data_IF_166324024137
#
_entry.id   IF_166324024137
#
_cell.length_a   1.000
_cell.length_b   1.000
_cell.length_c   1.000
_cell.angle_alpha   90.00
_cell.angle_beta   90.00
_cell.angle_gamma   90.00
#
_symmetry.space_group_name_H-M   'P 1'
#
loop_
_entity.id
_entity.type
_entity.pdbx_description
1 polymer ?
#
# COMPACT_ATOMS: atom_id res chain seq x y z
N UNK A 1 16.48 -14.32 -13.51
CA UNK A 1 14.67 -13.70 -13.19
C UNK A 1 14.49 -12.33 -13.59
N UNK A 2 13.76 -12.14 -14.07
CA UNK A 2 13.46 -10.48 -14.42
C UNK A 2 13.30 -9.69 -13.22
N UNK A 3 13.79 -8.61 -13.37
CA UNK A 3 13.49 -7.66 -12.64
C UNK A 3 13.56 -6.13 -13.10
N UNK A 4 13.57 -4.95 -12.03
CA UNK A 4 13.26 -3.43 -12.99
C UNK A 4 14.76 -3.20 -12.20
N UNK A 5 15.69 -2.73 -12.82
CA UNK A 5 17.03 -2.12 -12.67
C UNK A 5 16.76 -0.62 -12.36
N UNK A 6 17.10 0.12 -11.83
CA UNK A 6 17.56 1.62 -11.88
C UNK A 6 18.73 2.07 -12.17
N UNK A 7 18.95 2.38 -13.24
CA UNK A 7 20.40 2.38 -14.21
C UNK A 7 20.91 3.69 -13.49
N UNK A 8 20.22 4.88 -13.01
CA UNK A 8 20.35 6.30 -12.40
C UNK A 8 19.77 7.11 -11.45
N UNK A 9 19.95 7.71 -11.15
CA UNK A 9 18.91 9.07 -10.24
C UNK A 9 18.53 9.65 -11.78
N UNK A 10 16.59 9.84 -11.83
CA UNK A 10 16.34 10.46 -12.86
C UNK A 10 14.65 10.41 -13.17
N UNK A 11 14.24 10.85 -14.03
CA UNK A 11 12.95 10.49 -14.87
C UNK A 11 12.58 8.79 -14.91
N UNK A 12 11.64 8.93 -15.05
CA UNK A 12 10.93 7.21 -14.82
C UNK A 12 11.84 6.08 -15.99
N UNK A 13 12.36 7.24 -16.77
CA UNK A 13 12.86 5.88 -18.51
C UNK A 13 14.30 5.54 -17.69
N UNK A 14 15.16 5.81 -16.51
CA UNK A 14 16.04 5.14 -15.86
C UNK A 14 15.76 3.80 -15.26
N UNK A 15 14.49 3.31 -15.39
CA UNK A 15 14.30 2.15 -14.95
C UNK A 15 14.46 1.03 -16.33
N UNK A 16 14.68 0.48 -15.62
CA UNK A 16 14.78 -0.84 -17.24
C UNK A 16 14.86 -2.28 -16.66
N UNK A 17 14.07 -2.77 -17.69
CA UNK A 17 13.65 -4.65 -17.37
C UNK A 17 15.01 -5.32 -17.89
N UNK A 18 15.01 -5.79 -16.87
CA UNK A 18 16.48 -7.02 -17.25
C UNK A 18 16.18 -8.07 -16.53
N UNK A 19 17.06 -8.81 -16.88
CA UNK A 19 17.31 -9.92 -16.34
C UNK A 19 18.64 -9.86 -15.61
N UNK A 20 18.53 -10.67 -14.49
CA UNK A 20 19.13 -10.17 -13.30
C UNK A 20 19.73 -12.11 -12.51
N UNK A 21 20.67 -12.22 -12.00
CA UNK A 21 20.94 -13.50 -11.22
C UNK A 21 19.59 -13.58 -10.36
N UNK A 22 18.73 -14.97 -9.77
CA UNK A 22 17.85 -15.14 -9.10
C UNK A 22 19.15 -14.83 -7.62
N UNK A 23 18.42 -14.36 -6.21
CA UNK A 23 18.86 -14.12 -5.07
C UNK A 23 18.70 -15.84 -4.20
N UNK A 24 19.62 -15.98 -3.66
CA UNK A 24 19.68 -17.49 -2.66
C UNK A 24 19.71 -17.15 -1.55
N UNK A 25 18.58 -17.38 -0.36
CA UNK A 25 18.89 -17.07 1.06
C UNK A 25 19.98 -17.55 1.80
N UNK A 26 20.28 -16.41 2.75
CA UNK A 26 20.93 -16.94 3.47
C UNK A 26 20.50 -17.53 4.61
N UNK A 27 21.63 -18.14 5.61
CA UNK A 27 20.77 -19.44 6.41
C UNK A 27 19.30 -18.96 7.49
N UNK A 28 19.46 -17.11 7.43
CA UNK A 28 18.13 -16.92 8.25
C UNK A 28 16.96 -16.01 6.75
N UNK A 29 17.22 -16.24 5.93
CA UNK A 29 16.18 -15.35 5.24
C UNK A 29 15.28 -16.74 4.31
N UNK A 30 14.05 -15.60 4.13
CA UNK A 30 13.16 -16.66 3.15
C UNK A 30 13.18 -15.84 1.73
N UNK A 31 13.37 -16.65 0.83
CA UNK A 31 13.48 -16.65 -1.12
C UNK A 31 11.27 -16.56 -1.06
N UNK A 32 11.66 -15.22 -1.37
CA UNK A 32 10.07 -14.66 -2.03
C UNK A 32 10.07 -14.88 -3.53
N UNK A 33 8.89 -15.73 -3.44
CA UNK A 33 8.50 -15.41 -5.04
C UNK A 33 7.32 -14.38 -4.99
N UNK A 34 7.67 -13.24 -5.84
CA UNK A 34 6.76 -11.61 -5.68
C UNK A 34 5.92 -12.22 -6.89
N UNK A 35 4.74 -11.78 -6.40
CA UNK A 35 3.55 -11.90 -7.27
C UNK A 35 3.16 -10.40 -7.34
N UNK A 36 2.94 -9.50 -6.74
CA UNK A 36 2.72 -8.23 -6.64
C UNK A 36 3.63 -7.17 -5.93
N UNK A 37 3.89 -6.33 -5.84
CA UNK A 37 4.05 -4.88 -5.78
C UNK A 37 3.89 -3.51 -5.42
N UNK A 38 4.07 -2.34 -5.47
CA UNK A 38 3.38 -1.34 -5.42
C UNK A 38 4.29 -0.46 -6.06
N UNK A 39 3.66 0.94 -6.32
CA UNK A 39 4.88 1.90 -6.49
C UNK A 39 4.25 2.97 -5.91
N UNK A 40 4.97 3.28 -4.58
CA UNK A 40 4.52 4.61 -3.73
C UNK A 40 5.21 5.62 -4.05
N UNK A 41 4.94 7.02 -3.12
CA UNK A 41 5.63 8.41 -3.30
C UNK A 41 7.18 7.95 -2.79
N UNK A 42 7.58 6.94 -1.85
CA UNK A 42 9.14 6.75 -1.52
C UNK A 42 9.96 5.90 -2.33
N UNK A 43 9.37 5.48 -3.54
CA UNK A 43 9.94 4.61 -4.90
C UNK A 43 10.61 5.80 -5.50
N UNK A 44 9.32 7.28 -6.20
CA UNK A 44 9.95 8.06 -6.77
C UNK A 44 10.59 9.09 -6.74
N UNK A 45 10.45 9.06 -4.84
CA UNK A 45 11.56 9.90 -4.21
C UNK A 45 12.90 9.21 -4.22
N UNK A 46 13.30 8.39 -4.48
CA UNK A 46 14.53 7.74 -4.46
C UNK A 46 15.07 7.56 -5.46
N UNK A 47 14.11 7.00 -6.81
CA UNK A 47 14.69 7.23 -7.99
C UNK A 47 14.79 8.54 -8.60
N UNK A 48 14.07 9.47 -8.17
CA UNK A 48 14.07 10.95 -8.80
C UNK A 48 15.62 11.62 -8.14
N UNK A 49 16.13 10.99 -7.21
CA UNK A 49 16.91 11.79 -6.18
C UNK A 49 16.18 13.13 -5.67
N UNK A 50 14.55 12.94 -5.25
CA UNK A 50 14.32 14.32 -4.81
C UNK A 50 14.78 14.71 -2.88
N UNK A 51 15.93 14.69 -2.65
CA UNK A 51 16.31 15.31 -1.41
C UNK A 51 16.22 16.54 -1.71
N UNK A 52 16.65 17.57 -0.16
CA UNK A 52 16.74 18.80 0.22
C UNK A 52 17.82 18.93 -0.34
N UNK A 53 18.41 20.03 -0.58
CA UNK A 53 19.49 20.48 -1.21
C UNK A 53 20.91 20.50 -0.12
N UNK A 54 20.49 20.97 0.99
CA UNK A 54 21.49 20.39 2.22
C UNK A 54 21.72 19.05 2.75
N UNK A 55 20.80 17.90 2.48
CA UNK A 55 21.08 16.87 2.47
C UNK A 55 21.82 16.07 1.60
N UNK A 56 21.74 16.80 0.52
CA UNK A 56 22.13 15.73 -0.45
C UNK A 56 23.58 14.68 -0.74
N UNK A 57 24.78 14.94 -0.20
CA UNK A 57 25.63 15.09 0.07
C UNK A 57 25.63 13.37 0.95
N UNK A 58 25.12 13.48 2.07
CA UNK A 58 24.69 12.22 3.33
C UNK A 58 23.94 11.76 2.06
N UNK A 59 22.62 12.10 1.68
CA UNK A 59 22.13 11.13 1.15
C UNK A 59 22.74 10.20 0.10
N UNK A 60 23.97 11.12 -0.64
CA UNK A 60 24.51 10.09 -1.73
C UNK A 60 25.77 8.95 -0.82
N UNK A 61 26.23 9.63 0.39
CA UNK A 61 26.88 8.53 1.02
C UNK A 61 25.73 7.29 1.31
N UNK A 62 24.58 7.50 1.22
CA UNK A 62 23.81 6.22 2.30
C UNK A 62 23.20 5.56 0.70
N UNK A 63 22.54 6.56 -0.16
CA UNK A 63 21.74 5.77 -0.95
C UNK A 63 22.75 5.24 -2.54
N UNK A 64 24.26 6.10 -2.35
CA UNK A 64 24.51 6.01 -3.76
C UNK A 64 25.18 7.06 -4.52
N UNK A 65 26.14 7.32 -5.21
CA UNK A 65 26.52 8.73 -5.69
C UNK A 65 25.84 9.07 -6.91
N UNK A 66 25.92 7.90 -8.10
CA UNK A 66 24.95 7.98 -9.31
C UNK A 66 23.80 7.75 -9.52
N UNK A 67 23.65 6.29 -9.13
CA UNK A 67 22.69 5.05 -9.12
C UNK A 67 22.53 4.52 -7.83
N UNK A 68 20.94 4.09 -6.92
CA UNK A 68 21.15 3.51 -5.65
C UNK A 68 21.98 2.43 -5.73
N UNK A 69 22.66 1.98 -4.10
CA UNK A 69 23.32 0.89 -3.79
C UNK A 69 22.78 0.03 -4.48
N UNK A 70 21.37 -0.75 -4.21
CA UNK A 70 20.65 -1.52 -4.45
C UNK A 70 19.37 -0.77 -5.61
N UNK A 71 19.98 -1.33 -6.93
CA UNK A 71 19.60 -0.74 -8.06
C UNK A 71 17.75 -1.59 -8.13
N UNK A 72 17.70 -2.51 -7.80
CA UNK A 72 16.03 -3.06 -7.96
C UNK A 72 15.16 -2.55 -6.38
N UNK A 73 14.49 -1.52 -7.05
CA UNK A 73 13.73 -0.94 -6.34
C UNK A 73 12.42 -1.34 -5.94
N UNK A 74 11.23 -0.63 -4.85
CA UNK A 74 10.38 -1.05 -4.62
C UNK A 74 10.34 -1.63 -2.88
N UNK A 75 9.68 -1.37 -2.30
CA UNK A 75 9.61 -1.49 -0.78
C UNK A 75 8.14 -2.37 0.11
N UNK A 76 7.41 -2.68 -1.07
CA UNK A 76 6.66 -3.88 -0.28
C UNK A 76 5.87 -4.62 -1.51
N UNK A 77 5.95 -5.75 -0.66
CA UNK A 77 5.39 -6.76 -2.17
C UNK A 77 4.59 -7.75 -1.08
N UNK A 78 3.61 -8.49 -1.84
CA UNK A 78 3.15 -9.73 -1.43
C UNK A 78 3.41 -10.78 -2.68
N UNK A 79 3.63 -12.26 -2.07
CA UNK A 79 4.10 -13.48 -2.72
C UNK A 79 4.15 -14.72 -2.32
N UNK A 80 4.83 -15.57 -2.47
CA UNK A 80 4.84 -17.00 -1.91
C UNK A 80 5.95 -17.38 -1.47
N UNK A 81 6.53 -18.04 -0.06
CA UNK A 81 7.90 -18.48 -0.25
C UNK A 81 8.41 -19.49 -1.07
N UNK A 82 9.70 -19.47 -1.78
CA UNK A 82 10.02 -20.66 -2.51
C UNK A 82 10.99 -21.07 -1.59
N UNK A 83 11.59 -20.86 -1.34
CA UNK A 83 12.64 -21.38 0.05
C UNK A 83 12.64 -20.67 1.39
N UNK A 84 13.24 -21.73 2.17
CA UNK A 84 13.82 -21.33 3.53
C UNK A 84 15.55 -21.14 3.76
N UNK A 85 16.13 -20.83 4.53
CA UNK A 85 17.57 -20.65 4.78
C UNK A 85 17.28 -21.75 6.13
N UNK A 86 18.53 -22.56 6.49
CA UNK A 86 18.28 -23.54 7.24
C UNK A 86 17.94 -22.92 8.56
N UNK A 87 18.25 -21.83 9.34
CA UNK A 87 17.49 -21.36 10.25
C UNK A 87 16.73 -20.58 10.86
N UNK A 88 15.83 -20.80 9.73
CA UNK A 88 14.15 -20.10 9.65
C UNK A 88 13.20 -20.88 10.06
N UNK A 89 12.62 -20.85 11.28
CA UNK A 89 11.72 -21.35 11.86
C UNK A 89 10.03 -20.72 11.92
N UNK A 90 9.75 -19.79 11.26
CA UNK A 90 8.25 -19.10 11.71
C UNK A 90 7.81 -19.36 9.61
N UNK A 91 8.55 -19.63 9.12
CA UNK A 91 7.81 -19.92 7.54
C UNK A 91 8.40 -21.50 7.21
N UNK A 92 7.78 -21.66 5.92
CA UNK A 92 8.11 -22.59 5.05
C UNK A 92 7.98 -22.72 3.66
N UNK A 93 8.03 -23.44 2.96
CA UNK A 93 7.73 -23.23 1.15
C UNK A 93 6.60 -23.68 1.44
N UNK A 94 5.94 -22.39 0.49
CA UNK A 94 4.65 -22.49 -0.21
C UNK A 94 3.58 -21.73 1.17
N UNK A 95 4.18 -20.67 1.95
CA UNK A 95 3.03 -20.39 2.51
C UNK A 95 3.21 -18.34 1.83
N UNK A 96 2.20 -18.14 1.86
CA UNK A 96 1.44 -16.75 1.69
C UNK A 96 2.31 -15.58 1.96
N UNK A 97 3.04 -14.67 1.77
CA UNK A 97 2.97 -13.68 3.15
C UNK A 97 3.12 -12.27 2.21
N UNK A 98 3.10 -11.12 2.99
CA UNK A 98 3.00 -9.67 2.44
C UNK A 98 4.49 -9.10 3.30
N UNK A 99 5.09 -8.22 2.82
CA UNK A 99 6.39 -7.49 3.45
C UNK A 99 6.48 -6.25 3.21
N UNK A 100 7.30 -5.35 3.70
CA UNK A 100 7.90 -4.50 3.29
C UNK A 100 9.15 -4.89 3.74
N UNK A 101 10.36 -4.01 2.62
CA UNK A 101 11.58 -4.42 1.98
C UNK A 101 12.59 -3.82 3.01
N UNK A 102 11.79 -2.67 3.64
CA UNK A 102 13.06 -1.70 4.53
C UNK A 102 13.99 -1.15 3.40
N UNK A 103 15.20 -0.74 3.63
CA UNK A 103 16.21 0.30 2.92
C UNK A 103 16.80 -0.87 1.52
N UNK A 104 16.27 -1.91 1.92
CA UNK A 104 17.39 -3.40 1.03
C UNK A 104 16.58 -3.09 -0.11
N UNK A 105 14.84 -2.53 -0.49
CA UNK A 105 14.99 -2.59 -1.66
C UNK A 105 13.81 -3.90 -2.40
N UNK A 106 14.02 -3.85 -3.70
CA UNK A 106 13.95 -5.50 -4.55
C UNK A 106 13.05 -5.76 -4.87
N UNK A 107 11.44 -5.36 -4.56
CA UNK A 107 10.32 -5.82 -4.31
C UNK A 107 10.31 -5.82 -6.20
N UNK A 108 10.63 -5.00 -7.00
CA UNK A 108 10.32 -4.61 -8.38
C UNK A 108 11.36 -5.59 -9.11
N UNK A 109 11.17 -7.22 -8.63
CA UNK A 109 12.13 -8.29 -9.29
C UNK A 109 10.73 -9.69 -8.61
N UNK A 110 11.35 -10.65 -9.91
CA UNK A 110 10.88 -11.84 -9.45
C UNK A 110 10.50 -12.69 -8.15
N UNK A 111 12.12 -12.21 -7.61
CA UNK A 111 12.28 -12.74 -6.22
C UNK A 111 12.84 -12.07 -5.83
N UNK A 112 12.68 -11.86 -4.32
CA UNK A 112 13.99 -11.31 -3.33
C UNK A 112 14.13 -12.22 -1.99
N UNK A 113 14.67 -11.97 -1.21
CA UNK A 113 15.08 -12.69 0.09
C UNK A 113 14.89 -11.00 1.13
N UNK A 114 14.73 -12.11 1.88
CA UNK A 114 14.56 -11.24 3.23
C UNK A 114 14.55 -11.81 4.82
N UNK A 115 14.88 -11.39 5.36
CA UNK A 115 15.33 -11.66 6.80
C UNK A 115 13.65 -12.28 7.68
N UNK A 116 13.93 -13.74 8.41
CA UNK A 116 12.77 -13.99 8.88
C UNK A 116 12.18 -12.81 9.83
N UNK A 117 12.71 -12.48 10.66
CA UNK A 117 12.57 -11.25 11.74
C UNK A 117 13.88 -10.32 11.44
N UNK A 118 13.62 -9.06 12.01
CA UNK A 118 14.65 -7.99 11.34
C UNK A 118 15.59 -7.83 12.91
N UNK A 119 17.23 -8.09 12.26
CA UNK A 119 18.04 -8.50 13.83
C UNK A 119 18.25 -6.53 14.11
N UNK A 120 17.96 -5.53 13.38
CA UNK A 120 18.55 -4.60 13.60
C UNK A 120 17.23 -3.53 13.85
N UNK A 121 16.72 -3.37 12.57
CA UNK A 121 15.07 -2.86 12.60
C UNK A 121 14.06 -2.62 11.00
N UNK A 122 13.13 -3.14 11.05
CA UNK A 122 12.43 -3.09 10.09
C UNK A 122 12.71 -2.40 9.16
N UNK A 123 12.99 -1.09 9.32
CA UNK A 123 13.87 0.15 8.21
C UNK A 123 14.48 -0.40 7.84
N UNK A 124 15.48 -1.04 7.98
CA UNK A 124 16.80 -1.66 7.57
C UNK A 124 16.81 -2.68 6.64
N UNK A 125 16.15 -3.79 6.83
CA UNK A 125 16.16 -5.32 6.76
C UNK A 125 14.80 -5.51 6.14
N UNK A 126 13.93 -5.01 6.80
CA UNK A 126 12.44 -5.46 5.75
C UNK A 126 11.57 -6.16 7.35
N UNK A 127 10.22 -6.05 7.36
CA UNK A 127 9.75 -7.49 8.01
C UNK A 127 8.35 -8.20 6.99
N UNK A 128 8.16 -9.47 7.75
CA UNK A 128 7.18 -9.97 6.78
C UNK A 128 6.03 -10.62 7.64
N UNK A 129 4.90 -10.96 6.98
CA UNK A 129 4.07 -11.51 8.09
C UNK A 129 3.51 -12.72 7.18
N UNK A 130 2.83 -13.87 7.41
CA UNK A 130 1.37 -14.23 6.43
C UNK A 130 0.53 -13.27 5.60
N UNK A 131 0.22 -13.55 4.37
CA UNK A 131 -0.82 -12.52 3.96
C UNK A 131 -2.04 -12.91 4.60
N UNK A 132 -2.79 -12.12 5.18
CA UNK A 132 -4.32 -12.14 5.10
C UNK A 132 -5.18 -13.21 3.82
N UNK A 133 -5.93 -14.18 4.86
CA UNK A 133 -6.81 -15.12 4.20
C UNK A 133 -7.72 -14.57 3.21
N UNK A 134 -7.94 -13.44 3.33
CA UNK A 134 -9.41 -12.91 2.48
C UNK A 134 -8.59 -11.68 1.56
N UNK A 135 -7.57 -11.84 1.27
CA UNK A 135 -6.90 -11.11 0.34
C UNK A 135 -6.10 -11.47 -0.57
N UNK A 136 -6.22 -10.93 -2.08
CA UNK A 136 -5.74 -11.31 -3.30
C UNK A 136 -4.16 -10.61 -2.90
N UNK A 137 -2.98 -11.41 -3.74
CA UNK A 137 -1.65 -10.91 -3.15
C UNK A 137 -1.29 -9.38 -3.91
N UNK A 138 -2.43 -9.00 -4.78
CA UNK A 138 -2.33 -7.07 -5.09
C UNK A 138 -3.03 -7.13 -4.11
N UNK A 139 -4.35 -7.35 -3.68
CA UNK A 139 -4.53 -6.34 -2.09
C UNK A 139 -3.49 -6.26 -1.08
N UNK A 140 -2.86 -7.73 -0.70
CA UNK A 140 -2.27 -7.45 0.28
C UNK A 140 -0.81 -7.07 0.16
N UNK A 141 -0.26 -6.78 -1.48
CA UNK A 141 0.43 -5.89 -1.34
C UNK A 141 1.02 -4.52 -1.58
N UNK A 142 -0.58 -3.94 -1.66
CA UNK A 142 -1.39 -2.34 -1.72
C UNK A 142 -1.30 -1.80 -0.18
N UNK A 143 -0.18 -1.39 0.37
CA UNK A 143 -0.07 -0.68 0.74
C UNK A 143 -0.07 -0.91 2.45
N UNK A 144 -0.27 -2.25 3.13
CA UNK A 144 -0.62 -3.09 4.12
C UNK A 144 0.69 -2.69 4.62
N UNK A 145 1.79 -3.23 4.25
CA UNK A 145 3.50 -2.99 5.01
C UNK A 145 3.50 -1.46 4.89
N UNK A 146 3.69 -0.84 4.34
CA UNK A 146 3.76 0.54 4.40
C UNK A 146 2.85 1.70 4.68
N UNK A 147 1.43 2.40 4.46
CA UNK A 147 0.71 3.08 4.58
C UNK A 147 -0.17 2.64 5.40
N UNK A 148 -0.57 1.11 5.56
CA UNK A 148 -1.19 0.40 6.97
C UNK A 148 -0.41 0.87 7.81
N UNK A 149 0.70 0.62 8.05
CA UNK A 149 1.92 0.39 9.43
C UNK A 149 2.31 2.11 9.75
N UNK A 150 2.87 2.62 8.85
CA UNK A 150 2.58 4.25 8.95
C UNK A 150 1.37 4.68 9.60
N UNK A 151 -0.11 4.96 9.07
CA UNK A 151 -1.13 5.03 9.82
C UNK A 151 -1.71 4.75 11.20
N UNK A 152 -1.38 2.90 11.20
CA UNK A 152 -1.44 2.92 12.73
C UNK A 152 -0.87 3.54 13.81
N UNK A 153 0.79 3.55 13.20
CA UNK A 153 1.70 4.01 14.12
C UNK A 153 1.63 5.56 14.55
N UNK A 154 0.87 6.25 13.40
CA UNK A 154 0.91 7.20 13.99
C UNK A 154 -0.62 7.86 14.28
N UNK A 155 -1.43 6.76 14.62
CA UNK A 155 -2.37 6.76 15.54
C UNK A 155 -2.51 6.39 16.94
N UNK A 156 -1.81 5.36 16.90
CA UNK A 156 -1.08 5.10 18.28
C UNK A 156 -0.32 6.20 19.03
N UNK A 157 0.61 6.72 18.63
CA UNK A 157 1.04 7.86 18.98
C UNK A 157 -0.06 9.24 19.93
N UNK A 158 -0.71 9.35 19.48
CA UNK A 158 -2.32 10.03 19.26
C UNK A 158 -3.32 9.16 20.96
N UNK A 159 -2.72 8.30 20.73
CA UNK A 159 -3.94 7.23 22.57
C UNK A 159 -5.49 7.58 21.92
N UNK A 160 -5.81 7.93 20.52
CA UNK A 160 -7.12 7.98 20.17
C UNK A 160 -8.24 7.10 20.86
N UNK A 161 -8.81 7.72 21.30
CA UNK A 161 -9.78 7.25 23.01
C UNK A 161 -11.86 6.89 22.06
N UNK A 162 -12.32 6.26 22.25
CA UNK A 162 -13.94 6.22 21.64
C UNK A 162 -14.58 7.01 21.36
N UNK A 163 -15.00 7.66 20.58
CA UNK A 163 -15.97 9.12 20.59
C UNK A 163 -15.19 10.13 20.44
N UNK A 164 -13.84 10.45 20.47
CA UNK A 164 -13.12 11.57 19.86
C UNK A 164 -12.98 11.75 18.48
N UNK A 165 -13.11 13.21 17.86
CA UNK A 165 -13.22 13.86 16.42
C UNK A 165 -11.85 13.29 16.17
N UNK A 166 -11.62 12.98 15.00
CA UNK A 166 -10.40 13.01 14.02
C UNK A 166 -10.32 13.49 12.76
N UNK A 167 -9.71 14.45 12.34
CA UNK A 167 -9.14 14.96 11.32
C UNK A 167 -8.31 14.40 10.23
N UNK A 168 -8.66 13.95 9.35
CA UNK A 168 -7.55 13.01 8.10
C UNK A 168 -7.32 14.29 7.11
N UNK A 169 -6.34 15.00 7.52
CA UNK A 169 -6.04 15.18 5.73
C UNK A 169 -5.65 14.46 4.66
N UNK A 170 -5.69 14.25 3.28
CA UNK A 170 -5.22 13.89 2.71
C UNK A 170 -6.12 12.03 2.70
N UNK A 171 -6.99 12.15 2.91
CA UNK A 171 -7.72 11.03 3.46
C UNK A 171 -8.40 9.86 2.24
N UNK A 172 -7.95 10.47 0.98
CA UNK A 172 -7.92 9.85 -0.31
C UNK A 172 -6.37 8.95 -0.47
N UNK A 173 -5.46 9.35 0.27
CA UNK A 173 -4.16 8.81 -0.45
C UNK A 173 -3.75 7.52 0.46
N UNK A 174 -2.60 6.91 0.38
CA UNK A 174 -2.50 5.81 0.34
C UNK A 174 -1.78 5.36 2.64
N UNK A 175 -1.84 6.64 2.80
CA UNK A 175 -1.86 6.60 4.31
C UNK A 175 -2.91 6.74 5.04
N UNK A 176 -3.63 7.86 4.37
CA UNK A 176 -5.30 8.14 4.25
C UNK A 176 -6.23 7.32 4.34
N UNK A 177 -6.57 6.83 3.05
CA UNK A 177 -7.07 5.41 3.24
C UNK A 177 -7.24 4.10 4.64
N UNK A 178 -5.92 4.33 4.88
CA UNK A 178 -5.86 3.14 6.45
C UNK A 178 -6.57 4.28 7.22
N UNK A 179 -5.73 5.35 7.58
CA UNK A 179 -5.74 6.06 9.20
C UNK A 179 -7.57 6.43 9.06
N UNK A 180 -8.28 6.04 7.94
CA UNK A 180 -9.31 6.70 8.25
C UNK A 180 -10.18 5.75 8.70
N UNK A 181 -10.11 4.34 8.25
CA UNK A 181 -10.41 2.67 8.60
C UNK A 181 -9.87 3.02 10.21
N UNK A 182 -8.57 2.88 10.20
CA UNK A 182 -8.36 2.47 11.63
C UNK A 182 -8.93 3.19 12.46
N UNK A 183 -8.95 4.75 12.55
CA UNK A 183 -9.46 5.74 13.21
C UNK A 183 -10.54 5.59 13.59
N UNK A 184 -11.91 4.56 12.78
CA UNK A 184 -13.04 4.11 12.82
C UNK A 184 -12.57 2.98 13.36
N UNK A 185 -11.90 1.98 13.50
CA UNK A 185 -11.83 0.78 14.36
C UNK A 185 -11.23 0.81 15.69
N UNK A 186 -10.63 2.31 15.56
CA UNK A 186 -10.17 2.67 17.47
C UNK A 186 -11.65 3.96 18.04
N UNK A 187 -12.74 3.66 17.15
CA UNK A 187 -14.35 4.31 17.79
C UNK A 187 -14.09 5.77 17.70
N UNK A 188 -13.40 6.41 17.22
CA UNK A 188 -13.60 7.88 16.86
C UNK A 188 -14.55 8.18 15.52
N UNK A 189 -14.96 9.63 16.17
CA UNK A 189 -15.71 10.24 15.00
C UNK A 189 -14.67 10.71 13.99
N UNK A 190 -14.57 10.50 12.76
CA UNK A 190 -13.88 10.59 11.74
C UNK A 190 -14.30 11.62 10.53
N UNK A 191 -13.81 12.54 10.21
CA UNK A 191 -13.75 13.40 9.16
C UNK A 191 -12.36 13.56 8.33
N UNK A 192 -12.51 12.96 6.87
CA UNK A 192 -12.06 12.80 6.32
C UNK A 192 -11.82 13.99 5.01
N UNK A 193 -10.75 14.34 4.81
CA UNK A 193 -10.65 15.85 3.48
C UNK A 193 -10.06 15.01 2.39
N UNK A 194 -10.24 15.33 1.20
CA UNK A 194 -10.04 15.26 0.17
C UNK A 194 -10.42 15.90 -1.22
N UNK A 195 -10.58 15.73 -2.47
CA UNK A 195 -11.16 16.59 -3.50
C UNK A 195 -12.59 15.82 -3.93
N UNK A 196 -12.93 16.29 -4.63
CA UNK A 196 -14.25 16.26 -4.93
C UNK A 196 -14.33 14.28 -5.84
N UNK A 197 -13.28 14.24 -6.15
CA UNK A 197 -13.58 12.99 -7.28
C UNK A 197 -13.18 12.09 -6.08
N UNK A 198 -13.38 11.85 -4.99
CA UNK A 198 -12.84 11.03 -4.14
C UNK A 198 -13.77 11.20 -2.59
N UNK A 199 -14.78 11.75 -2.45
CA UNK A 199 -15.93 12.33 -1.76
C UNK A 199 -16.58 10.70 -1.52
N UNK A 200 -17.20 10.22 -1.97
CA UNK A 200 -17.62 8.91 -1.94
C UNK A 200 -16.72 7.85 -1.48
N UNK A 201 -15.76 7.59 -2.16
CA UNK A 201 -14.58 6.11 -1.86
C UNK A 201 -14.18 6.58 -0.45
N UNK A 202 -13.89 7.57 0.04
CA UNK A 202 -13.39 8.13 1.67
C UNK A 202 -14.71 7.80 2.51
N UNK A 203 -15.54 8.07 2.11
CA UNK A 203 -16.70 7.45 3.11
C UNK A 203 -17.34 6.25 2.90
N UNK A 204 -17.22 5.73 1.81
CA UNK A 204 -17.03 3.99 2.03
C UNK A 204 -16.05 3.40 2.34
N UNK A 205 -14.98 4.24 3.25
CA UNK A 205 -14.05 3.65 4.44
C UNK A 205 -14.40 3.73 5.60
N UNK A 206 -15.61 4.42 5.77
CA UNK A 206 -16.14 4.76 7.33
C UNK A 206 -15.98 5.93 7.58
N UNK A 207 -15.77 6.96 6.55
CA UNK A 207 -15.51 8.47 7.66
C UNK A 207 -16.94 9.04 7.87
N UNK A 208 -17.38 9.36 9.00
CA UNK A 208 -18.31 9.77 9.10
C UNK A 208 -18.96 11.15 8.77
N UNK A 209 -17.91 11.94 8.34
CA UNK A 209 -17.95 13.58 7.73
C UNK A 209 -16.83 13.47 6.65
N UNK A 210 -17.07 14.19 5.38
CA UNK A 210 -16.13 14.41 4.26
C UNK A 210 -16.16 15.32 3.95
N UNK A 211 -14.65 16.46 3.63
CA UNK A 211 -14.78 17.36 3.03
C UNK A 211 -13.98 17.68 2.00
N UNK A 212 -14.09 18.60 1.08
CA UNK A 212 -13.90 18.93 -0.28
C UNK A 212 -13.29 20.02 -0.17
N UNK A 213 -11.88 19.57 0.01
CA UNK A 213 -10.88 20.58 0.45
C UNK A 213 -10.70 21.86 -0.81
N UNK A 214 -11.52 21.54 -2.49
CA UNK A 214 -11.23 22.23 -3.78
C UNK A 214 -12.43 23.20 -3.09
N UNK A 215 -13.39 23.03 -2.45
CA UNK A 215 -14.68 23.65 -2.54
C UNK A 215 -14.82 24.54 -1.06
N UNK A 216 -14.54 24.25 -0.03
CA UNK A 216 -14.21 24.77 1.55
C UNK A 216 -13.08 24.54 2.21
N UNK A 217 -12.66 25.39 2.76
CA UNK A 217 -11.83 25.47 3.62
C UNK A 217 -12.02 24.54 5.24
N UNK A 218 -11.45 23.38 5.28
CA UNK A 218 -11.88 22.63 6.69
C UNK A 218 -11.48 23.65 7.93
N UNK A 219 -10.73 24.63 7.78
CA UNK A 219 -10.31 25.26 9.24
C UNK A 219 -11.14 26.60 9.25
N UNK A 220 -11.97 26.76 8.40
CA UNK A 220 -13.37 28.13 8.65
C UNK A 220 -14.20 27.24 9.33
N UNK A 221 -14.44 26.07 9.62
CA UNK A 221 -15.94 25.08 10.29
C UNK A 221 -15.64 25.78 11.74
N UNK A 222 -16.84 25.72 12.69
CA UNK A 222 -17.08 25.85 13.91
C UNK A 222 -16.64 24.15 14.89
N UNK A 223 -16.24 23.20 13.88
CA UNK A 223 -16.07 21.97 14.09
C UNK A 223 -14.89 21.93 14.92
N UNK A 224 -14.34 21.29 15.98
CA UNK A 224 -13.24 21.54 16.50
C UNK A 224 -12.98 20.11 16.58
N UNK A 225 -11.65 19.40 16.85
CA UNK A 225 -10.58 18.13 16.98
C UNK A 225 -9.99 17.67 18.19
N UNK A 226 -9.86 16.81 18.55
CA UNK A 226 -9.17 16.07 19.19
C UNK A 226 -8.14 15.96 18.83
N UNK A 227 -7.64 15.10 17.62
CA UNK A 227 -6.61 14.97 16.10
C UNK A 227 -6.56 15.17 14.83
N UNK A 228 -5.80 16.41 14.62
CA UNK A 228 -5.52 16.52 13.13
C UNK A 228 -4.32 15.84 12.62
N UNK A 229 -4.80 14.96 11.88
CA UNK A 229 -3.66 13.73 11.25
C UNK A 229 -3.29 14.69 9.72
N UNK A 230 -2.17 15.16 9.28
CA UNK A 230 -1.63 15.55 8.30
C UNK A 230 -1.11 13.84 7.40
N UNK A 231 -1.84 13.22 6.62
CA UNK A 231 -1.35 12.18 5.52
C UNK A 231 -0.80 12.56 4.92
N UNK A 232 -0.24 13.77 4.21
CA UNK A 232 0.31 14.20 3.38
C UNK A 232 1.66 14.98 3.48
N UNK A 233 1.95 15.37 4.56
CA UNK A 233 2.52 15.97 5.09
C UNK A 233 2.97 17.74 4.70
N UNK A 234 2.29 18.61 4.40
CA UNK A 234 1.87 19.70 3.86
C UNK A 234 0.73 20.51 4.12
N UNK A 235 0.54 20.32 5.13
CA UNK A 235 0.08 21.62 6.37
C UNK A 235 1.09 22.23 6.91
N UNK A 236 0.88 23.82 7.00
CA UNK A 236 1.26 24.52 8.03
C UNK A 236 0.96 24.11 9.86
N UNK A 237 1.63 24.25 10.62
CA UNK A 237 1.51 23.85 11.72
C UNK A 237 0.15 24.74 12.30
N UNK A 238 0.35 26.33 11.52
CA UNK A 238 -0.59 27.14 11.87
C UNK A 238 -1.97 27.09 11.34
N UNK A 239 -2.11 26.48 10.03
CA UNK A 239 -3.41 26.15 9.54
C UNK A 239 -4.03 24.43 10.19
N UNK A 240 -3.25 23.83 10.74
CA UNK A 240 -3.60 22.20 10.75
C UNK A 240 -3.75 22.11 12.76
N UNK A 241 -3.63 23.75 13.62
CA UNK A 241 -4.01 23.88 14.91
C UNK A 241 -4.97 24.63 14.85
N UNK A 242 -5.87 25.37 13.97
CA UNK A 242 -7.05 26.31 13.80
C UNK A 242 -8.22 25.65 14.56
N UNK A 243 -8.61 24.41 13.80
CA UNK A 243 -9.73 23.40 14.31
C UNK A 243 -9.54 22.24 15.63
N UNK A 244 -8.11 22.78 16.10
CA UNK A 244 -7.72 21.63 17.21
C UNK A 244 -8.47 22.40 18.60
N UNK A 245 -8.84 21.52 19.33
CA UNK A 245 -9.84 21.95 20.64
C UNK A 245 -8.51 22.10 21.48
N UNK A 246 -8.68 22.82 22.55
CA UNK A 246 -7.34 23.29 23.31
C UNK A 246 -6.29 22.32 23.93
N UNK A 247 -6.66 20.43 23.80
CA UNK A 247 -5.74 19.53 24.44
C UNK A 247 -5.68 18.94 22.65
N UNK A 248 -5.92 19.18 22.05
CA UNK A 248 -6.09 18.49 20.47
C UNK A 248 -4.75 18.93 20.05
N UNK A 249 -4.29 17.52 19.64
CA UNK A 249 -2.86 16.88 18.90
C UNK A 249 -2.72 17.35 17.44
N UNK A 250 -1.81 17.71 16.95
CA UNK A 250 -1.34 17.52 15.51
C UNK A 250 -0.22 16.70 14.91
N UNK A 251 -0.84 15.64 14.24
CA UNK A 251 0.63 14.76 14.18
C UNK A 251 0.41 15.24 12.56
N UNK A 252 1.98 14.43 11.62
CA UNK A 252 2.18 14.85 10.36
C UNK A 252 2.97 13.82 10.13
N UNK A 253 2.60 12.83 9.20
CA UNK A 253 3.28 11.68 8.63
C UNK A 253 4.50 11.88 8.45
N UNK A 254 5.73 13.24 7.93
CA UNK A 254 6.66 13.02 7.63
C UNK A 254 7.52 12.99 8.87
N UNK A 255 7.00 13.55 10.03
CA UNK A 255 7.63 14.04 11.29
C UNK A 255 7.23 12.89 12.45
N UNK A 256 5.71 12.17 12.28
CA UNK A 256 5.42 11.34 13.50
C UNK A 256 5.33 9.87 13.12
N UNK A 257 5.88 9.87 11.79
CA UNK A 257 6.15 8.55 11.44
C UNK A 257 6.80 7.67 11.90
N UNK A 258 7.96 8.03 12.51
CA UNK A 258 9.36 7.33 12.89
C UNK A 258 9.93 6.86 11.98
N UNK A 259 11.30 6.89 12.71
CA UNK A 259 12.61 6.16 11.76
C UNK A 259 12.37 4.78 11.41
N UNK A 260 11.92 3.61 12.36
CA UNK A 260 11.98 2.73 12.54
C UNK A 260 11.14 1.24 11.38
N UNK A 261 10.62 2.09 11.11
CA UNK A 261 9.52 1.29 9.75
C UNK A 261 8.63 0.36 9.72
N UNK A 262 8.45 0.37 11.66
CA UNK A 262 7.46 -0.80 12.63
C UNK A 262 7.96 -1.74 12.77
N UNK A 263 7.18 -3.29 13.12
CA UNK A 263 7.77 -4.18 13.61
C UNK A 263 6.34 -5.43 12.97
N UNK A 264 6.91 -6.26 12.77
CA UNK A 264 6.53 -7.96 12.12
C UNK A 264 4.93 -7.86 13.31
N UNK A 265 4.49 -7.15 14.49
CA UNK A 265 3.12 -7.34 15.39
C UNK A 265 2.44 -6.45 14.90
N UNK A 266 2.53 -5.11 14.65
CA UNK A 266 2.12 -4.19 13.43
C UNK A 266 1.51 -4.95 12.18
N UNK A 267 2.00 -5.86 11.65
CA UNK A 267 1.79 -6.79 10.13
C UNK A 267 0.59 -7.36 10.87
N UNK A 268 1.07 -8.06 11.89
CA UNK A 268 0.07 -9.25 12.27
C UNK A 268 -1.06 -8.38 12.95
N UNK A 269 -1.40 -7.35 13.81
CA UNK A 269 -2.34 -6.51 14.22
C UNK A 269 -2.77 -5.99 12.62
N UNK A 270 -2.37 -5.38 11.52
CA UNK A 270 -3.20 -4.88 10.69
C UNK A 270 -3.71 -6.49 9.87
N UNK A 271 -3.18 -7.14 9.98
CA UNK A 271 -3.67 -8.57 8.92
C UNK A 271 -4.84 -8.66 9.75
N UNK A 272 -5.13 -9.06 11.33
CA UNK A 272 -6.32 -9.33 12.37
C UNK A 272 -7.45 -8.80 11.75
N UNK A 273 -7.00 -7.31 11.46
CA UNK A 273 -8.16 -6.32 11.43
C UNK A 273 -8.79 -6.42 10.21
N UNK A 274 -7.70 -6.52 8.90
CA UNK A 274 -8.58 -6.97 7.42
C UNK A 274 -9.21 -8.09 7.47
N UNK A 275 -8.64 -9.30 7.83
CA UNK A 275 -9.16 -10.42 7.97
C UNK A 275 -11.03 -10.55 9.05
N UNK A 276 -11.20 -9.33 9.56
CA UNK A 276 -12.43 -9.36 10.70
C UNK A 276 -12.95 -8.10 10.08
N UNK A 277 -12.63 -7.91 8.29
CA UNK A 277 -13.06 -7.31 7.54
C UNK A 277 -13.29 -5.17 8.15
N UNK A 278 -12.47 -4.78 9.29
CA UNK A 278 -12.51 -3.71 9.96
C UNK A 278 -11.57 -2.90 8.52
N UNK A 279 -10.43 -3.53 7.66
CA UNK A 279 -9.65 -2.67 7.09
C UNK A 279 -9.53 -3.10 5.96
N UNK A 280 -9.83 -2.48 4.56
CA UNK A 280 -9.44 -3.10 3.23
C UNK A 280 -8.84 -2.01 2.33
N UNK A 281 -8.18 -2.29 1.49
CA UNK A 281 -7.28 -1.99 0.07
C UNK A 281 -8.04 -1.42 -0.38
N UNK A 282 -7.46 0.14 -1.04
CA UNK A 282 -7.97 0.63 -1.92
C UNK A 282 -6.99 0.87 -3.27
N UNK A 283 -6.91 0.41 -4.17
CA UNK A 283 -6.24 -0.21 -5.46
C UNK A 283 -6.58 0.75 -6.20
N UNK A 284 -5.93 1.88 -6.54
CA UNK A 284 -6.33 3.13 -7.96
C UNK A 284 -5.96 2.34 -9.67
N UNK A 285 -4.78 1.93 -9.47
CA UNK A 285 -3.99 1.15 -10.62
C UNK A 285 -3.15 0.40 -10.73
N UNK A 286 -3.41 -0.82 -11.49
CA UNK A 286 -2.71 -1.68 -11.67
C UNK A 286 -1.82 -2.33 -13.00
N UNK A 287 -0.51 -2.12 -13.04
CA UNK A 287 0.44 -2.31 -14.22
C UNK A 287 1.21 -3.43 -13.94
N UNK A 288 1.13 -4.42 -15.21
CA UNK A 288 2.46 -5.19 -15.14
C UNK A 288 4.39 -5.21 -14.57
N UNK A 289 4.69 -5.90 -14.22
CA UNK A 289 5.90 -5.40 -13.93
C UNK A 289 6.86 -4.62 -15.24
N UNK A 290 6.51 -5.16 -16.64
CA UNK A 290 6.76 -4.51 -17.90
C UNK A 290 6.80 -2.88 -18.01
N UNK A 291 5.56 -2.33 -17.60
CA UNK A 291 5.35 -1.09 -17.55
C UNK A 291 5.73 -0.47 -15.89
N UNK A 292 6.58 -0.47 -15.37
CA UNK A 292 6.57 0.19 -14.31
C UNK A 292 7.32 1.62 -14.35
N UNK A 293 7.69 1.98 -15.46
CA UNK A 293 7.91 3.48 -16.26
C UNK A 293 6.37 4.03 -15.78
N UNK A 294 5.57 3.41 -16.28
CA UNK A 294 4.37 4.00 -16.47
C UNK A 294 3.55 4.37 -15.24
N UNK A 295 3.31 3.44 -14.62
CA UNK A 295 2.94 3.10 -13.13
C UNK A 295 4.09 4.23 -11.89
N UNK A 296 5.64 4.71 -12.35
CA UNK A 296 5.79 5.54 -11.82
C UNK A 296 5.76 7.13 -12.22
N UNK A 297 5.56 6.99 -13.35
CA UNK A 297 4.87 8.31 -13.92
C UNK A 297 3.92 8.41 -13.52
N UNK A 298 2.67 7.70 -13.71
CA UNK A 298 1.15 8.07 -12.71
C UNK A 298 1.49 8.65 -11.64
N UNK A 299 2.35 7.84 -10.63
CA UNK A 299 2.45 8.41 -9.36
C UNK A 299 3.21 9.53 -9.13
N UNK A 300 4.15 9.79 -9.82
CA UNK A 300 4.51 11.26 -9.85
C UNK A 300 3.99 12.51 -10.13
N UNK A 301 2.56 12.52 -10.78
CA UNK A 301 2.05 13.42 -10.88
C UNK A 301 0.73 13.60 -9.68
N UNK A 302 0.96 12.78 -8.92
CA UNK A 302 0.82 13.34 -7.54
C UNK A 302 -0.67 12.99 -7.23
N UNK A 303 -1.29 12.85 -8.02
CA UNK A 303 -3.08 12.19 -7.86
C UNK A 303 -4.01 11.04 -7.68
N UNK A 304 -2.90 10.25 -7.94
CA UNK A 304 -3.21 8.49 -7.05
C UNK A 304 -4.36 8.47 -5.91
N UNK A 305 -5.15 7.85 -5.94
CA UNK A 305 -5.95 7.63 -4.65
C UNK A 305 -5.43 6.29 -4.29
N UNK A 306 -5.51 6.08 -2.68
CA UNK A 306 -4.78 4.73 -1.95
C UNK A 306 -3.73 4.16 -3.22
N UNK A 307 -3.48 3.06 -3.89
CA UNK A 307 -1.89 2.41 -3.97
C UNK A 307 -2.19 2.11 -5.41
N UNK A 308 -0.75 2.09 -6.08
CA UNK A 308 -0.72 1.78 -7.53
C UNK A 308 -0.15 0.23 -7.60
N UNK A 309 -0.62 -0.57 -8.12
CA UNK A 309 -0.20 -2.22 -7.80
C UNK A 309 0.70 -2.20 -9.25
N UNK A 310 1.77 -3.20 -8.78
CA UNK A 310 2.48 -3.56 -10.28
C UNK A 310 2.07 -5.32 -9.94
N UNK A 311 1.61 -6.21 -10.82
CA UNK A 311 1.96 -7.42 -10.75
C UNK A 311 2.53 -8.25 -11.55
N UNK A 312 3.90 -8.95 -10.78
CA UNK A 312 5.07 -9.36 -11.13
C UNK A 312 4.61 -10.53 -11.68
N UNK A 313 3.90 -11.46 -10.91
CA UNK A 313 4.09 -12.57 -11.98
C UNK A 313 2.08 -13.27 -11.87
N UNK A 314 1.31 -13.50 -13.09
CA UNK A 314 0.22 -13.54 -13.22
C UNK A 314 -0.43 -14.79 -12.02
N UNK A 315 -1.49 -14.09 -11.37
CA UNK A 315 -2.28 -15.00 -10.48
C UNK A 315 -2.44 -16.12 -11.02
N UNK A 316 -2.26 -17.31 -10.40
CA UNK A 316 -3.22 -18.58 -10.47
C UNK A 316 -4.34 -18.47 -10.75
N UNK A 317 -5.12 -18.40 -11.60
CA UNK A 317 -6.89 -18.45 -12.22
C UNK A 317 -7.55 -19.07 -10.92
N UNK A 318 -8.02 -18.65 -9.86
CA UNK A 318 -8.75 -19.46 -8.57
C UNK A 318 -10.30 -19.28 -9.44
N UNK A 319 -10.91 -19.05 -10.71
CA UNK A 319 -11.76 -19.46 -11.53
C UNK A 319 -11.62 -20.64 -12.22
N UNK A 320 -10.59 -21.41 -12.02
CA UNK A 320 -10.56 -22.64 -13.27
C UNK A 320 -11.18 -23.88 -12.39
N UNK A 321 -11.83 -24.10 -12.07
CA UNK A 321 -12.65 -25.09 -10.62
C UNK A 321 -14.13 -25.18 -10.65
N UNK A 322 -14.63 -24.09 -11.92
CA UNK A 322 -16.17 -24.35 -11.63
C UNK A 322 -16.10 -24.63 -13.24
N UNK A 323 -16.38 -26.39 -13.35
CA UNK A 323 -17.37 -27.15 -14.11
C UNK A 323 -17.79 -26.77 -15.60
N UNK A 324 -16.36 -27.55 -16.49
CA UNK A 324 -16.78 -28.11 -17.32
C UNK A 324 -17.68 -29.30 -17.78
N UNK A 325 -18.22 -29.90 -16.83
CA UNK A 325 -19.13 -30.29 -16.62
C UNK A 325 -20.59 -29.89 -17.19
N UNK A 326 -20.51 -28.89 -16.72
CA UNK A 326 -22.35 -28.10 -17.08
C UNK A 326 -22.48 -27.22 -18.58
N UNK A 327 -20.81 -27.53 -19.29
CA UNK A 327 -21.16 -27.03 -20.70
C UNK A 327 -21.86 -27.88 -21.85
N UNK A 328 -21.86 -29.29 -21.68
CA UNK A 328 -22.29 -30.44 -22.82
C UNK A 328 -23.95 -30.68 -22.14
N UNK A 329 -24.91 -29.75 -21.64
CA UNK A 329 -25.94 -30.02 -21.67
C UNK A 329 -27.07 -28.97 -22.00
N UNK A 330 -26.85 -27.84 -22.43
CA UNK A 330 -27.86 -26.72 -22.50
C UNK A 330 -27.57 -26.88 -24.53
N UNK A 331 -26.80 -27.72 -25.44
CA UNK A 331 -27.34 -27.68 -26.66
C UNK A 331 -27.67 -28.81 -27.50
N UNK A 332 -29.12 -28.90 -26.42
CA UNK A 332 -29.38 -30.67 -27.29
C UNK A 332 -31.46 -30.29 -27.05
N UNK A 333 -32.20 -29.19 -27.65
CA UNK A 333 -33.26 -28.95 -28.05
C UNK A 333 -33.58 -28.28 -28.76
N UNK A 334 -34.25 -28.99 -30.14
CA UNK A 334 -34.82 -28.18 -31.43
C UNK A 334 -35.78 -27.49 -31.05
N UNK A 335 -35.87 -26.15 -32.11
CA UNK A 335 -36.92 -24.81 -31.80
C UNK A 335 -38.39 -25.73 -32.49
N UNK A 336 -38.88 -25.91 -31.25
CA UNK A 336 -40.68 -25.94 -31.98
C UNK A 336 -41.25 -24.23 -32.09
N UNK A 337 -41.40 -24.33 -33.90
CA UNK A 337 -42.41 -23.29 -34.28
C UNK A 337 -43.60 -22.70 -33.29
N UNK A 338 -44.21 -21.66 -32.63
CA UNK A 338 -45.23 -21.24 -32.06
C UNK A 338 -45.73 -20.14 -33.18
N UNK A 339 -47.00 -20.17 -33.71
CA UNK A 339 -47.29 -19.30 -34.83
C UNK A 339 -47.66 -17.96 -33.67
N UNK A 340 -48.01 -17.31 -33.94
CA UNK A 340 -48.87 -15.87 -33.76
C UNK A 340 -50.04 -15.81 -33.98
N UNK A 341 -50.59 -15.78 -33.65
CA UNK A 341 -52.59 -15.56 -33.80
C UNK A 341 -52.62 -13.86 -33.30
N UNK A 342 -53.17 -13.18 -33.68
CA UNK A 342 -53.85 -11.61 -33.64
C UNK A 342 -54.82 -11.66 -32.31
N UNK A 343 -55.14 -11.03 -31.47
CA UNK A 343 -55.56 -10.24 -30.65
C UNK A 343 -56.33 -9.35 -31.08
N UNK A 344 -57.97 -9.28 -31.23
CA UNK A 344 -58.77 -8.31 -31.67
C UNK A 344 -59.34 -7.77 -29.76
N UNK A 345 -59.81 -6.49 -30.15
CA UNK A 345 -60.35 -5.31 -29.45
C UNK A 345 -59.70 -4.77 -28.36
#
# INVERSE_FOLDING_TARGET
>A
MKAVVCTGYGPPDVLELQQVEKPVPKDHEVLIKVHATTVHRGDVRIRSFDVPRGQRFMARLVLGFTRPKNPILGMELAGEVESVGKDVTLFKRGDDVFAFTGWGFGAYAEYVCLPEKPRKSAAKEGMLATKPANMTFEEAAAGAATGGVTALRVLRKANIESGQKVLIYGASGSVGTYAVQLAKSFGADVTGVCSTANLEMVRSLGADRVIDYTQQDFTEGDETYDLVFDAVGKLSSSRAKRPLKKTGVYLNVNRDSGSGGGSPEDLVFLKELIENGKVRTVIDRRYPLEEVVEAHTYVEKGHKKGHVVVTVAPQPNILGTMDESNRTKADAEPAEKRELQPAKI
#
